data_IF_789308060887
#
_entry.id   IF_789308060887
#
_cell.length_a   1.000
_cell.length_b   1.000
_cell.length_c   1.000
_cell.angle_alpha   90.00
_cell.angle_beta   90.00
_cell.angle_gamma   90.00
#
_symmetry.space_group_name_H-M   'P 1'
#
loop_
_entity.id
_entity.type
_entity.pdbx_description
1 polymer ?
2 non-polymer ?
3 non-polymer ?
4 non-polymer ?
5 non-polymer ?
6 water ?
#
# COMPACT_ATOMS: atom_id res chain seq x y z
N UNK A 1 -14.99 -12.77 3.14
CA UNK A 1 -15.27 -12.69 1.69
C UNK A 1 -14.39 -13.64 0.89
N UNK A 2 -14.20 -13.32 -0.38
CA UNK A 2 -13.44 -14.13 -1.35
C UNK A 2 -11.97 -14.31 -0.93
N UNK A 3 -11.40 -15.50 -1.15
CA UNK A 3 -9.99 -15.65 -0.90
C UNK A 3 -9.11 -15.05 -2.01
N UNK A 4 -9.71 -14.68 -3.14
CA UNK A 4 -8.89 -14.25 -4.27
C UNK A 4 -8.16 -12.88 -4.13
N UNK A 5 -8.82 -11.84 -3.54
CA UNK A 5 -8.05 -10.54 -3.48
C UNK A 5 -6.74 -10.66 -2.73
N UNK A 6 -6.70 -11.44 -1.64
CA UNK A 6 -5.44 -11.67 -0.97
C UNK A 6 -4.37 -12.22 -1.92
N UNK A 7 -4.75 -13.12 -2.83
CA UNK A 7 -3.82 -13.58 -3.85
C UNK A 7 -3.18 -12.45 -4.69
N UNK A 8 -4.00 -11.56 -5.21
CA UNK A 8 -3.50 -10.57 -6.12
C UNK A 8 -2.67 -9.53 -5.35
N UNK A 9 -3.12 -9.26 -4.13
CA UNK A 9 -2.38 -8.31 -3.32
C UNK A 9 -1.02 -8.92 -3.04
N UNK A 10 -0.94 -10.21 -2.69
CA UNK A 10 0.38 -10.80 -2.31
C UNK A 10 1.28 -10.82 -3.55
N UNK A 11 0.69 -11.04 -4.73
CA UNK A 11 1.47 -11.00 -5.97
C UNK A 11 2.06 -9.57 -6.25
N UNK A 12 1.24 -8.55 -6.04
CA UNK A 12 1.71 -7.16 -6.12
C UNK A 12 2.86 -6.92 -5.14
N UNK A 13 2.73 -7.31 -3.88
CA UNK A 13 3.77 -7.11 -2.90
C UNK A 13 5.06 -7.99 -3.04
N UNK A 14 4.94 -9.13 -3.70
CA UNK A 14 6.03 -10.11 -3.83
C UNK A 14 6.82 -10.03 -5.13
N UNK A 15 6.26 -9.32 -6.10
CA UNK A 15 6.97 -9.02 -7.30
C UNK A 15 8.35 -8.37 -6.97
N UNK A 16 9.40 -8.91 -7.59
CA UNK A 16 10.78 -8.51 -7.32
C UNK A 16 11.35 -7.69 -8.46
N UNK A 17 12.22 -6.74 -8.13
CA UNK A 17 12.92 -5.95 -9.15
C UNK A 17 13.63 -6.82 -10.22
N UNK A 18 14.13 -7.99 -9.82
CA UNK A 18 14.87 -8.83 -10.79
C UNK A 18 13.97 -9.62 -11.74
N UNK A 19 12.65 -9.55 -11.52
CA UNK A 19 11.66 -10.22 -12.35
C UNK A 19 11.33 -9.48 -13.62
N UNK A 20 11.87 -8.27 -13.79
CA UNK A 20 11.68 -7.43 -14.98
C UNK A 20 13.03 -7.13 -15.56
N UNK A 21 13.08 -6.81 -16.87
CA UNK A 21 14.43 -6.61 -17.39
C UNK A 21 14.92 -5.18 -17.06
N UNK A 22 14.14 -4.40 -16.32
CA UNK A 22 14.50 -2.96 -16.16
C UNK A 22 13.37 -2.19 -15.49
N UNK A 23 13.67 -0.95 -15.10
CA UNK A 23 12.77 -0.17 -14.24
C UNK A 23 11.46 0.17 -14.90
N UNK A 24 11.47 0.58 -16.18
CA UNK A 24 10.23 0.88 -16.89
C UNK A 24 9.28 -0.32 -16.92
N UNK A 25 9.85 -1.50 -17.15
CA UNK A 25 9.03 -2.71 -17.28
C UNK A 25 8.57 -3.09 -15.86
N UNK A 26 9.46 -2.91 -14.89
CA UNK A 26 9.06 -3.22 -13.48
C UNK A 26 7.85 -2.42 -13.05
N UNK A 27 7.88 -1.10 -13.30
CA UNK A 27 6.76 -0.26 -12.89
C UNK A 27 5.47 -0.57 -13.71
N UNK A 28 5.66 -0.85 -15.00
CA UNK A 28 4.55 -1.31 -15.87
C UNK A 28 3.88 -2.55 -15.30
N UNK A 29 4.70 -3.51 -14.90
CA UNK A 29 4.12 -4.77 -14.37
C UNK A 29 3.43 -4.45 -13.03
N UNK A 30 4.08 -3.67 -12.17
CA UNK A 30 3.43 -3.24 -10.88
C UNK A 30 2.04 -2.61 -11.09
N UNK A 31 1.89 -1.69 -12.07
CA UNK A 31 0.61 -1.08 -12.37
C UNK A 31 -0.43 -2.18 -12.63
N UNK A 32 -0.04 -3.19 -13.38
CA UNK A 32 -1.03 -4.24 -13.80
C UNK A 32 -1.42 -5.09 -12.61
N UNK A 33 -0.44 -5.43 -11.79
CA UNK A 33 -0.75 -6.26 -10.58
C UNK A 33 -1.54 -5.43 -9.61
N UNK A 34 -1.17 -4.15 -9.49
CA UNK A 34 -1.95 -3.27 -8.64
C UNK A 34 -3.42 -3.24 -9.10
N UNK A 35 -3.65 -3.04 -10.38
CA UNK A 35 -5.02 -3.02 -10.89
C UNK A 35 -5.77 -4.36 -10.64
N UNK A 36 -5.09 -5.48 -10.69
CA UNK A 36 -5.73 -6.83 -10.45
C UNK A 36 -6.23 -6.98 -9.01
N UNK A 37 -5.54 -6.33 -8.07
CA UNK A 37 -5.87 -6.31 -6.68
C UNK A 37 -6.94 -5.29 -6.41
N UNK A 38 -6.69 -4.01 -6.78
CA UNK A 38 -7.54 -2.92 -6.32
C UNK A 38 -8.83 -2.78 -7.19
N UNK A 39 -8.78 -3.38 -8.39
CA UNK A 39 -9.90 -3.46 -9.34
C UNK A 39 -10.66 -2.14 -9.51
N UNK A 40 -9.99 -1.09 -10.05
CA UNK A 40 -10.60 0.21 -10.16
C UNK A 40 -11.81 0.25 -11.12
N UNK A 41 -11.89 -0.70 -12.05
CA UNK A 41 -13.06 -0.80 -12.98
C UNK A 41 -14.36 -1.15 -12.22
N UNK A 42 -14.21 -1.80 -11.07
CA UNK A 42 -15.38 -2.19 -10.27
C UNK A 42 -15.49 -1.54 -8.88
N UNK A 43 -14.43 -0.91 -8.38
CA UNK A 43 -14.49 -0.27 -7.08
C UNK A 43 -14.46 1.19 -7.19
N UNK A 44 -15.11 1.86 -6.23
CA UNK A 44 -15.05 3.32 -6.13
C UNK A 44 -13.74 3.75 -5.47
N UNK A 45 -13.44 5.06 -5.49
CA UNK A 45 -12.30 5.62 -4.79
C UNK A 45 -12.29 5.23 -3.31
N UNK A 46 -13.46 5.34 -2.71
CA UNK A 46 -13.65 5.07 -1.29
C UNK A 46 -13.38 3.57 -0.99
N UNK A 47 -13.90 2.69 -1.84
CA UNK A 47 -13.66 1.26 -1.71
C UNK A 47 -12.17 0.87 -1.86
N UNK A 48 -11.49 1.51 -2.80
CA UNK A 48 -10.01 1.31 -3.02
C UNK A 48 -9.22 1.70 -1.74
N UNK A 49 -9.52 2.85 -1.22
CA UNK A 49 -8.85 3.26 0.03
C UNK A 49 -9.14 2.35 1.23
N UNK A 50 -10.35 1.81 1.31
CA UNK A 50 -10.61 0.81 2.36
C UNK A 50 -9.70 -0.42 2.18
N UNK A 51 -9.41 -0.82 0.93
CA UNK A 51 -8.53 -1.98 0.73
C UNK A 51 -7.11 -1.62 1.12
N UNK A 52 -6.69 -0.38 0.83
CA UNK A 52 -5.33 0.07 1.31
C UNK A 52 -5.20 0.11 2.85
N UNK A 53 -6.21 0.65 3.51
CA UNK A 53 -6.29 0.64 4.99
C UNK A 53 -6.30 -0.80 5.57
N UNK A 54 -7.08 -1.65 4.94
CA UNK A 54 -7.23 -3.03 5.41
C UNK A 54 -5.86 -3.72 5.38
N UNK A 55 -5.15 -3.57 4.26
CA UNK A 55 -3.84 -4.21 4.15
C UNK A 55 -2.90 -3.76 5.29
N UNK A 56 -2.92 -2.46 5.61
CA UNK A 56 -2.00 -1.97 6.64
C UNK A 56 -2.47 -2.44 8.02
N UNK A 57 -3.77 -2.46 8.23
CA UNK A 57 -4.29 -2.94 9.53
C UNK A 57 -3.85 -4.39 9.78
N UNK A 58 -3.96 -5.27 8.77
CA UNK A 58 -3.60 -6.66 8.96
C UNK A 58 -2.08 -6.75 9.12
N UNK A 59 -1.36 -5.90 8.39
CA UNK A 59 0.09 -5.92 8.50
C UNK A 59 0.59 -5.59 9.90
N UNK A 60 -0.15 -4.79 10.67
CA UNK A 60 0.32 -4.43 11.99
C UNK A 60 -0.15 -5.35 13.15
N UNK A 61 -0.99 -6.33 12.84
CA UNK A 61 -1.43 -7.25 13.89
C UNK A 61 -0.27 -8.11 14.34
N UNK A 62 -0.24 -8.42 15.64
CA UNK A 62 0.67 -9.48 16.02
C UNK A 62 0.42 -10.82 15.28
N UNK A 63 1.50 -11.63 15.21
CA UNK A 63 1.61 -12.79 14.32
C UNK A 63 0.39 -13.74 14.25
N UNK A 64 -0.07 -14.25 15.39
CA UNK A 64 -1.21 -15.18 15.32
C UNK A 64 -2.54 -14.51 14.98
N UNK A 65 -2.80 -13.31 15.52
CA UNK A 65 -4.02 -12.57 15.16
C UNK A 65 -3.98 -12.27 13.66
N UNK A 66 -2.79 -11.93 13.17
CA UNK A 66 -2.64 -11.65 11.76
C UNK A 66 -3.07 -12.87 10.92
N UNK A 67 -2.54 -14.05 11.29
CA UNK A 67 -2.95 -15.29 10.58
C UNK A 67 -4.43 -15.56 10.70
N UNK A 68 -4.94 -15.39 11.90
CA UNK A 68 -6.42 -15.59 12.18
C UNK A 68 -7.29 -14.75 11.21
N UNK A 69 -6.99 -13.44 11.17
CA UNK A 69 -7.79 -12.46 10.39
C UNK A 69 -7.60 -12.77 8.93
N UNK A 70 -6.34 -13.00 8.53
CA UNK A 70 -6.08 -13.34 7.12
C UNK A 70 -6.96 -14.45 6.63
N UNK A 71 -7.05 -15.49 7.43
CA UNK A 71 -7.78 -16.72 7.09
C UNK A 71 -9.28 -16.55 7.03
N UNK A 72 -9.80 -15.44 7.57
CA UNK A 72 -11.22 -15.08 7.44
C UNK A 72 -11.49 -14.17 6.26
N UNK A 73 -10.44 -13.80 5.52
CA UNK A 73 -10.59 -12.96 4.27
C UNK A 73 -11.57 -11.82 4.34
N UNK A 74 -11.41 -10.92 5.35
CA UNK A 74 -12.23 -9.72 5.39
C UNK A 74 -12.07 -8.85 4.13
N UNK A 75 -13.14 -8.18 3.77
CA UNK A 75 -13.13 -7.40 2.53
C UNK A 75 -12.85 -5.92 2.81
N UNK A 76 -12.92 -5.54 4.08
CA UNK A 76 -12.64 -4.19 4.49
C UNK A 76 -12.24 -4.20 5.95
N UNK A 77 -11.94 -3.01 6.46
CA UNK A 77 -11.43 -2.82 7.81
C UNK A 77 -12.46 -3.15 8.88
N UNK A 78 -13.69 -2.75 8.62
CA UNK A 78 -14.82 -3.03 9.51
C UNK A 78 -14.98 -4.52 9.73
N UNK A 79 -14.95 -5.25 8.65
CA UNK A 79 -15.01 -6.69 8.71
C UNK A 79 -13.85 -7.33 9.50
N UNK A 80 -12.63 -6.87 9.28
CA UNK A 80 -11.44 -7.31 10.07
C UNK A 80 -11.64 -7.06 11.56
N UNK A 81 -12.22 -5.93 11.93
CA UNK A 81 -12.39 -5.59 13.36
C UNK A 81 -13.39 -6.57 14.04
N UNK A 82 -14.47 -6.85 13.31
CA UNK A 82 -15.52 -7.76 13.75
C UNK A 82 -14.92 -9.16 13.94
N UNK A 83 -13.99 -9.55 13.04
CA UNK A 83 -13.31 -10.85 13.15
C UNK A 83 -12.62 -10.91 14.49
N UNK A 84 -11.90 -9.85 14.87
CA UNK A 84 -11.16 -9.81 16.12
C UNK A 84 -12.11 -9.73 17.31
N UNK A 85 -13.13 -8.86 17.20
CA UNK A 85 -14.22 -8.87 18.20
C UNK A 85 -14.93 -10.23 18.36
N UNK A 86 -15.21 -10.95 17.27
CA UNK A 86 -15.80 -12.30 17.41
C UNK A 86 -14.81 -13.28 18.14
N UNK A 87 -13.55 -13.22 17.79
CA UNK A 87 -12.56 -14.03 18.51
C UNK A 87 -12.42 -13.70 20.01
N UNK A 88 -12.28 -12.42 20.32
CA UNK A 88 -12.24 -11.96 21.70
C UNK A 88 -13.41 -12.62 22.48
N UNK A 89 -14.60 -12.59 21.88
CA UNK A 89 -15.77 -13.12 22.56
C UNK A 89 -15.73 -14.65 22.71
N UNK A 90 -15.21 -15.37 21.71
CA UNK A 90 -15.00 -16.82 21.84
C UNK A 90 -13.88 -17.24 22.82
N UNK A 91 -12.96 -16.33 23.10
CA UNK A 91 -11.94 -16.63 24.09
C UNK A 91 -12.31 -16.20 25.53
N UNK A 92 -13.33 -15.36 25.69
CA UNK A 92 -13.69 -14.91 27.03
C UNK A 92 -14.78 -15.80 27.61
N UNK B 1 4.03 25.58 4.62
CA UNK B 1 2.98 24.71 4.03
C UNK B 1 2.75 23.43 4.85
N UNK B 2 1.95 22.52 4.31
CA UNK B 2 1.72 21.25 4.99
C UNK B 2 2.91 20.31 4.81
N UNK B 3 2.95 19.21 5.57
CA UNK B 3 4.02 18.24 5.46
C UNK B 3 4.12 17.72 4.00
N UNK B 4 5.31 17.38 3.58
CA UNK B 4 5.51 16.60 2.35
C UNK B 4 4.72 15.27 2.39
N UNK B 5 4.17 14.83 1.24
CA UNK B 5 3.46 13.52 1.14
C UNK B 5 4.24 12.37 1.74
N UNK B 6 5.56 12.36 1.59
CA UNK B 6 6.33 11.30 2.19
C UNK B 6 6.25 11.21 3.70
N UNK B 7 6.09 12.35 4.40
CA UNK B 7 5.90 12.32 5.88
C UNK B 7 4.59 11.66 6.21
N UNK B 8 3.54 12.05 5.46
CA UNK B 8 2.26 11.39 5.64
C UNK B 8 2.32 9.89 5.33
N UNK B 9 2.99 9.50 4.23
CA UNK B 9 3.03 8.09 3.85
C UNK B 9 3.76 7.33 4.99
N UNK B 10 4.88 7.87 5.44
CA UNK B 10 5.65 7.16 6.55
C UNK B 10 4.81 7.04 7.80
N UNK B 11 4.07 8.09 8.15
CA UNK B 11 3.24 7.97 9.39
C UNK B 11 2.18 6.89 9.25
N UNK B 12 1.59 6.77 8.05
CA UNK B 12 0.63 5.71 7.80
C UNK B 12 1.29 4.31 8.00
N UNK B 13 2.47 4.11 7.45
CA UNK B 13 3.13 2.81 7.52
C UNK B 13 3.76 2.51 8.90
N UNK B 14 4.05 3.56 9.67
CA UNK B 14 4.79 3.44 10.97
C UNK B 14 3.81 3.40 12.17
N UNK B 15 2.52 3.68 11.94
CA UNK B 15 1.53 3.57 13.05
C UNK B 15 1.53 2.13 13.58
N UNK B 16 1.49 2.01 14.91
CA UNK B 16 1.74 0.71 15.58
C UNK B 16 0.45 0.24 16.22
N UNK B 17 0.18 -1.05 16.18
CA UNK B 17 -1.03 -1.57 16.79
C UNK B 17 -1.19 -1.21 18.27
N UNK B 18 -0.10 -1.17 19.01
CA UNK B 18 -0.28 -0.78 20.43
C UNK B 18 -0.41 0.72 20.66
N UNK B 19 -0.51 1.51 19.58
CA UNK B 19 -0.71 2.97 19.68
C UNK B 19 -2.15 3.33 19.97
N UNK B 20 -3.07 2.38 19.85
CA UNK B 20 -4.45 2.74 20.09
C UNK B 20 -5.01 1.70 21.05
N UNK B 21 -6.18 1.98 21.66
CA UNK B 21 -6.75 1.12 22.71
C UNK B 21 -7.42 -0.15 22.17
N UNK B 22 -7.55 -0.31 20.86
CA UNK B 22 -8.24 -1.50 20.33
C UNK B 22 -8.38 -1.47 18.84
N UNK B 23 -8.88 -2.57 18.25
CA UNK B 23 -8.83 -2.64 16.78
C UNK B 23 -9.73 -1.60 16.13
N UNK B 24 -10.94 -1.37 16.67
CA UNK B 24 -11.77 -0.32 16.08
C UNK B 24 -11.09 1.05 15.99
N UNK B 25 -10.42 1.44 17.06
CA UNK B 25 -9.71 2.69 17.09
C UNK B 25 -8.53 2.70 16.09
N UNK B 26 -7.76 1.61 16.05
CA UNK B 26 -6.62 1.49 15.14
C UNK B 26 -7.09 1.69 13.71
N UNK B 27 -8.19 1.03 13.37
CA UNK B 27 -8.66 1.12 11.96
C UNK B 27 -9.07 2.57 11.68
N UNK B 28 -9.81 3.22 12.59
CA UNK B 28 -10.12 4.66 12.42
C UNK B 28 -8.88 5.56 12.22
N UNK B 29 -7.85 5.40 13.08
CA UNK B 29 -6.62 6.17 12.94
C UNK B 29 -5.89 5.93 11.56
N UNK B 30 -5.82 4.68 11.14
CA UNK B 30 -5.22 4.30 9.87
C UNK B 30 -5.97 4.96 8.73
N UNK B 31 -7.31 4.99 8.79
CA UNK B 31 -8.07 5.68 7.77
C UNK B 31 -7.69 7.12 7.65
N UNK B 32 -7.61 7.80 8.81
CA UNK B 32 -7.26 9.20 8.84
C UNK B 32 -5.84 9.43 8.30
N UNK B 33 -4.86 8.62 8.75
CA UNK B 33 -3.46 8.73 8.17
C UNK B 33 -3.44 8.47 6.70
N UNK B 34 -4.17 7.48 6.28
CA UNK B 34 -4.19 7.16 4.81
C UNK B 34 -4.79 8.32 3.98
N UNK B 35 -5.91 8.94 4.42
CA UNK B 35 -6.45 10.11 3.74
C UNK B 35 -5.43 11.21 3.63
N UNK B 36 -4.61 11.43 4.63
CA UNK B 36 -3.67 12.53 4.59
C UNK B 36 -2.53 12.33 3.60
N UNK B 37 -2.12 11.08 3.34
CA UNK B 37 -1.22 10.72 2.25
C UNK B 37 -1.88 10.71 0.83
N UNK B 38 -2.96 9.99 0.70
CA UNK B 38 -3.50 9.73 -0.65
C UNK B 38 -4.45 10.84 -1.13
N UNK B 39 -4.95 11.66 -0.20
CA UNK B 39 -5.71 12.89 -0.55
C UNK B 39 -6.81 12.69 -1.56
N UNK B 40 -7.81 11.89 -1.19
CA UNK B 40 -8.89 11.59 -2.13
C UNK B 40 -9.75 12.85 -2.46
N UNK B 41 -9.72 13.86 -1.60
CA UNK B 41 -10.43 15.12 -1.89
C UNK B 41 -9.77 15.86 -3.06
N UNK B 42 -8.51 15.58 -3.34
CA UNK B 42 -7.85 16.24 -4.47
C UNK B 42 -7.39 15.32 -5.62
N UNK B 43 -7.18 14.03 -5.35
CA UNK B 43 -6.63 13.15 -6.38
C UNK B 43 -7.71 12.31 -7.00
N UNK B 44 -7.57 12.01 -8.29
CA UNK B 44 -8.47 11.02 -8.90
C UNK B 44 -8.12 9.57 -8.49
N UNK B 45 -9.06 8.63 -8.73
CA UNK B 45 -8.70 7.19 -8.67
C UNK B 45 -7.36 6.85 -9.30
N UNK B 46 -7.13 7.32 -10.51
CA UNK B 46 -5.86 7.04 -11.18
C UNK B 46 -4.62 7.61 -10.48
N UNK B 47 -4.74 8.82 -9.97
CA UNK B 47 -3.60 9.44 -9.26
C UNK B 47 -3.30 8.69 -7.97
N UNK B 48 -4.36 8.23 -7.31
CA UNK B 48 -4.19 7.43 -6.06
C UNK B 48 -3.45 6.11 -6.38
N UNK B 49 -3.89 5.47 -7.46
CA UNK B 49 -3.32 4.16 -7.81
C UNK B 49 -1.87 4.35 -8.16
N UNK B 50 -1.57 5.42 -8.89
CA UNK B 50 -0.18 5.73 -9.16
C UNK B 50 0.75 5.87 -7.91
N UNK B 51 0.23 6.45 -6.84
CA UNK B 51 1.01 6.63 -5.62
C UNK B 51 1.20 5.33 -4.96
N UNK B 52 0.20 4.45 -5.03
CA UNK B 52 0.32 3.09 -4.44
C UNK B 52 1.40 2.24 -5.19
N UNK B 53 1.37 2.30 -6.52
CA UNK B 53 2.45 1.72 -7.37
C UNK B 53 3.82 2.30 -7.09
N UNK B 54 3.91 3.62 -7.01
CA UNK B 54 5.21 4.25 -6.77
C UNK B 54 5.78 3.77 -5.48
N UNK B 55 4.97 3.71 -4.42
CA UNK B 55 5.49 3.25 -3.13
C UNK B 55 6.13 1.85 -3.17
N UNK B 56 5.43 0.92 -3.81
CA UNK B 56 5.97 -0.42 -3.98
C UNK B 56 7.23 -0.44 -4.88
N UNK B 57 7.21 0.34 -5.95
CA UNK B 57 8.41 0.42 -6.81
C UNK B 57 9.60 0.85 -5.98
N UNK B 58 9.45 1.93 -5.20
CA UNK B 58 10.57 2.36 -4.36
C UNK B 58 10.98 1.25 -3.39
N UNK B 59 9.99 0.57 -2.79
CA UNK B 59 10.30 -0.49 -1.88
C UNK B 59 11.17 -1.59 -2.50
N UNK B 60 11.08 -1.84 -3.80
CA UNK B 60 11.78 -3.00 -4.37
C UNK B 60 13.09 -2.63 -5.09
N UNK B 61 13.39 -1.35 -5.17
CA UNK B 61 14.63 -0.92 -5.85
C UNK B 61 15.85 -1.40 -5.04
N UNK B 62 16.89 -1.87 -5.73
CA UNK B 62 18.13 -2.12 -5.00
C UNK B 62 18.58 -0.85 -4.25
N UNK B 63 19.26 -1.02 -3.14
CA UNK B 63 19.51 0.08 -2.22
C UNK B 63 20.06 1.37 -2.79
N UNK B 64 21.06 1.25 -3.65
CA UNK B 64 21.69 2.43 -4.29
C UNK B 64 20.75 3.20 -5.21
N UNK B 65 20.05 2.44 -6.03
CA UNK B 65 18.97 3.05 -6.86
C UNK B 65 17.83 3.62 -6.02
N UNK B 66 17.48 2.94 -4.92
CA UNK B 66 16.41 3.40 -4.07
C UNK B 66 16.75 4.76 -3.47
N UNK B 67 17.99 4.93 -3.00
CA UNK B 67 18.39 6.21 -2.37
C UNK B 67 18.32 7.34 -3.40
N UNK B 68 18.82 7.07 -4.58
CA UNK B 68 18.83 8.07 -5.66
C UNK B 68 17.40 8.51 -6.02
N UNK B 69 16.54 7.52 -6.25
CA UNK B 69 15.12 7.80 -6.52
C UNK B 69 14.48 8.59 -5.42
N UNK B 70 14.68 8.14 -4.18
CA UNK B 70 14.15 8.85 -3.03
C UNK B 70 14.55 10.33 -2.96
N UNK B 71 15.80 10.61 -3.31
CA UNK B 71 16.32 11.95 -3.24
C UNK B 71 15.68 12.87 -4.30
N UNK B 72 15.13 12.27 -5.36
CA UNK B 72 14.39 13.01 -6.38
C UNK B 72 12.90 13.28 -6.02
N UNK B 73 12.45 12.80 -4.86
CA UNK B 73 11.07 12.98 -4.34
C UNK B 73 9.99 12.80 -5.44
N UNK B 74 9.94 11.59 -6.09
CA UNK B 74 9.01 11.42 -7.20
C UNK B 74 7.56 11.48 -6.81
N UNK B 75 6.71 11.98 -7.72
CA UNK B 75 5.27 12.01 -7.37
C UNK B 75 4.51 10.97 -8.16
N UNK B 76 5.21 10.28 -9.08
CA UNK B 76 4.54 9.16 -9.74
C UNK B 76 5.58 8.20 -10.26
N UNK B 77 5.14 7.06 -10.77
CA UNK B 77 6.03 6.00 -11.29
C UNK B 77 6.86 6.45 -12.48
N UNK B 78 6.32 7.31 -13.34
CA UNK B 78 7.06 7.77 -14.53
C UNK B 78 8.26 8.58 -14.09
N UNK B 79 8.07 9.45 -13.12
CA UNK B 79 9.19 10.26 -12.66
C UNK B 79 10.35 9.35 -12.13
N UNK B 80 10.00 8.39 -11.27
CA UNK B 80 10.92 7.41 -10.74
C UNK B 80 11.66 6.64 -11.86
N UNK B 81 10.96 6.17 -12.89
CA UNK B 81 11.63 5.46 -13.98
C UNK B 81 12.58 6.39 -14.76
N UNK B 82 12.11 7.62 -15.00
CA UNK B 82 12.91 8.50 -15.87
C UNK B 82 14.17 8.93 -15.18
N UNK B 83 14.19 9.04 -13.86
CA UNK B 83 15.46 9.42 -13.27
C UNK B 83 16.49 8.28 -13.33
N UNK B 84 16.03 7.02 -13.32
CA UNK B 84 16.96 5.89 -13.61
C UNK B 84 17.35 5.86 -15.06
N UNK B 85 16.42 6.21 -15.95
CA UNK B 85 16.72 6.12 -17.40
C UNK B 85 17.67 7.22 -17.82
N UNK B 86 17.64 8.35 -17.13
CA UNK B 86 18.61 9.45 -17.34
C UNK B 86 20.07 8.97 -17.09
N UNK B 87 20.28 8.23 -16.03
CA UNK B 87 21.62 7.64 -15.82
C UNK B 87 22.00 6.67 -16.95
N UNK B 88 21.08 5.75 -17.25
CA UNK B 88 21.31 4.73 -18.22
C UNK B 88 21.61 5.36 -19.60
N UNK B 89 20.90 6.44 -19.94
CA UNK B 89 21.12 7.15 -21.20
C UNK B 89 22.51 7.72 -21.30
N UNK B 90 22.94 8.33 -20.19
CA UNK B 90 24.25 9.00 -20.17
C UNK B 90 25.41 7.99 -20.23
N UNK B 91 25.20 6.79 -19.68
CA UNK B 91 26.12 5.67 -19.82
C UNK B 91 26.17 5.07 -21.22
N UNK B 92 25.07 5.10 -21.97
CA UNK B 92 24.99 4.43 -23.29
C UNK B 92 25.50 5.29 -24.43
N UNK B 93 25.52 6.61 -24.21
CA UNK B 93 26.08 7.63 -25.13
C UNK B 93 27.63 7.69 -25.16
X LIG C 1 15.83 -1.04 -20.51
X LIG D 1 5.76 2.54 -19.86
X LIG E 1 -2.55 0.48 -10.14
X LIG E 1 -1.08 2.18 -10.94
X LIG E 1 -1.60 3.16 -11.94
X LIG F 1 -7.97 6.07 3.33
X LIG F 1 -10.16 5.84 4.16
X LIG F 1 -10.78 4.60 3.52
X LIG G 1 3.17 -3.61 3.80
X LIG G 1 2.73 -4.95 4.07
X LIG G 1 2.48 -3.02 2.58
X LIG G 1 3.05 -1.74 2.28
X LIG G 1 4.29 -1.70 1.57
X LIG G 1 5.06 -0.46 2.02
X LIG G 1 6.46 -0.48 1.67
#
# INVERSE_FOLDING_TARGET
>A
GSPDPEIFRQRFRQFGYQDSPGPREAVSQLRELCRLWLRPETHTKEQILELVVLEQFVAILPKELQTWVRDHHPENGEEAVTVLEDLESELDD
>B
GSPDPEIFRQRFRQFGYQDSPGPREAVSQLRELCRLWLRPETHTKEQILELVVLEQFVAILPKELQTWVRDHHPENGEEAVTVLEDLESELDD
>C hetero
1 MG MG
>D hetero
1 CL CL
>E hetero
1 EMC HG C1 C2
>F hetero
1 EMC HG C1 C2
>G hetero
1 PEG C1 O1 C2 O2 C3 C4 O4
#
